data_IF_445459820782
#
_entry.id   IF_445459820782
#
_cell.length_a   1.000
_cell.length_b   1.000
_cell.length_c   1.000
_cell.angle_alpha   90.00
_cell.angle_beta   90.00
_cell.angle_gamma   90.00
#
_symmetry.space_group_name_H-M   'P 1'
#
loop_
_entity.id
_entity.type
_entity.pdbx_description
1 polymer ?
#
# COMPACT_ATOMS: atom_id res chain seq x y z
N UNK A 1 -23.34 -24.03 -26.87
CA UNK A 1 -21.83 -24.08 -26.83
C UNK A 1 -21.16 -23.58 -25.49
N UNK A 2 -21.40 -24.36 -24.71
CA UNK A 2 -20.65 -24.00 -22.95
C UNK A 2 -19.29 -23.76 -23.22
N UNK A 3 -18.75 -22.39 -22.86
CA UNK A 3 -17.29 -22.22 -22.63
C UNK A 3 -17.27 -22.52 -21.47
N UNK A 4 -16.22 -23.28 -21.31
CA UNK A 4 -15.31 -23.77 -20.20
C UNK A 4 -14.16 -23.13 -19.61
N UNK A 5 -13.96 -22.29 -19.14
CA UNK A 5 -12.54 -21.67 -19.32
C UNK A 5 -11.52 -22.39 -18.11
N UNK A 6 -10.18 -21.96 -18.70
CA UNK A 6 -8.92 -22.91 -18.27
C UNK A 6 -8.57 -23.01 -17.05
N UNK A 7 -8.26 -23.93 -15.94
CA UNK A 7 -7.85 -24.22 -14.69
C UNK A 7 -6.65 -23.60 -14.61
N UNK A 8 -6.85 -22.31 -14.12
CA UNK A 8 -5.00 -21.32 -13.17
C UNK A 8 -5.10 -19.98 -14.49
N UNK A 9 -6.11 -18.81 -13.89
CA UNK A 9 -5.80 -17.94 -14.54
C UNK A 9 -7.11 -16.56 -14.21
N UNK A 10 -6.76 -15.57 -13.40
CA UNK A 10 -7.19 -14.27 -13.75
C UNK A 10 -8.77 -13.99 -13.80
N UNK A 11 -9.50 -14.27 -12.61
CA UNK A 11 -10.88 -14.24 -12.67
C UNK A 11 -11.39 -14.32 -11.28
N UNK A 12 -11.08 -13.87 -10.19
CA UNK A 12 -11.64 -13.50 -9.04
C UNK A 12 -12.93 -13.13 -9.51
N UNK A 13 -13.82 -13.91 -9.27
CA UNK A 13 -15.75 -12.91 -9.83
C UNK A 13 -15.56 -11.90 -8.97
N UNK A 14 -16.07 -10.68 -9.15
CA UNK A 14 -16.59 -9.42 -8.21
C UNK A 14 -17.09 -10.20 -7.10
N UNK A 15 -17.59 -11.23 -7.37
CA UNK A 15 -18.56 -11.93 -6.07
C UNK A 15 -17.46 -12.40 -4.87
N UNK A 16 -16.65 -13.06 -5.87
CA UNK A 16 -15.53 -13.43 -5.04
C UNK A 16 -14.92 -12.61 -4.28
N UNK A 17 -14.44 -11.20 -4.95
CA UNK A 17 -13.32 -10.19 -4.33
C UNK A 17 -14.66 -9.55 -3.45
N UNK A 18 -15.64 -9.58 -3.25
CA UNK A 18 -16.74 -8.84 -2.09
C UNK A 18 -16.95 -10.14 -0.82
N UNK A 19 -16.91 -11.31 -1.25
CA UNK A 19 -17.41 -12.58 -0.14
C UNK A 19 -16.02 -12.34 0.47
N UNK A 20 -14.61 -12.45 0.00
CA UNK A 20 -13.67 -11.70 0.85
C UNK A 20 -13.45 -10.69 1.81
N UNK A 21 -14.00 -9.39 0.96
CA UNK A 21 -13.77 -8.04 1.63
C UNK A 21 -15.09 -8.14 2.68
N UNK A 22 -16.21 -8.95 2.64
CA UNK A 22 -17.67 -9.01 3.70
C UNK A 22 -16.89 -9.22 5.01
N UNK A 23 -15.80 -10.14 5.51
CA UNK A 23 -15.57 -10.13 6.34
C UNK A 23 -14.33 -9.30 7.09
N UNK A 24 -13.99 -8.34 6.35
CA UNK A 24 -12.67 -7.29 7.06
C UNK A 24 -13.33 -6.14 5.93
N UNK A 25 -13.61 -5.40 6.54
CA UNK A 25 -13.73 -3.50 6.06
C UNK A 25 -12.52 -3.06 5.69
N UNK A 26 -12.26 -2.84 4.94
CA UNK A 26 -10.43 -2.40 4.97
C UNK A 26 -10.95 -0.65 5.22
N UNK A 27 -9.20 -0.39 5.89
CA UNK A 27 -9.74 0.61 6.25
C UNK A 27 -8.81 1.35 5.68
N UNK A 28 -9.00 2.24 4.46
CA UNK A 28 -8.57 2.90 3.41
C UNK A 28 -7.61 4.23 4.28
N UNK A 29 -8.24 4.99 5.47
CA UNK A 29 -8.10 6.21 5.88
C UNK A 29 -7.23 5.78 7.18
N UNK A 30 -7.09 4.93 8.03
CA UNK A 30 -6.43 4.41 9.13
C UNK A 30 -4.75 3.86 7.95
N UNK A 31 -4.67 3.15 6.79
CA UNK A 31 -3.96 2.98 6.24
C UNK A 31 -2.95 3.99 5.66
N UNK A 32 -3.83 5.09 5.42
CA UNK A 32 -3.54 6.32 5.20
C UNK A 32 -2.18 7.18 5.97
N UNK A 33 -3.38 7.40 7.00
CA UNK A 33 -2.54 7.75 7.86
C UNK A 33 -1.06 7.06 9.04
N UNK A 34 -1.36 6.19 8.69
CA UNK A 34 -0.32 5.19 9.23
C UNK A 34 0.85 5.30 8.52
N UNK A 35 0.53 5.08 7.28
CA UNK A 35 1.41 5.59 5.71
C UNK A 35 2.41 6.82 6.27
N UNK A 36 1.51 7.49 6.53
CA UNK A 36 2.05 8.87 6.34
C UNK A 36 3.08 9.18 7.38
N UNK A 37 2.68 8.68 8.82
CA UNK A 37 3.34 8.60 9.85
C UNK A 37 4.85 8.01 9.67
N UNK A 38 4.71 7.00 9.16
CA UNK A 38 5.72 5.85 8.79
C UNK A 38 6.79 6.66 8.08
N UNK A 39 6.47 7.54 7.15
CA UNK A 39 7.15 8.42 5.78
C UNK A 39 7.88 9.61 7.09
N UNK A 40 7.22 10.25 7.52
CA UNK A 40 7.50 11.30 8.69
C UNK A 40 8.66 10.66 9.37
N UNK A 41 8.40 9.39 10.37
CA UNK A 41 8.87 8.86 11.05
C UNK A 41 10.26 8.52 10.21
N UNK A 42 10.16 7.95 9.54
CA UNK A 42 11.65 6.93 9.05
C UNK A 42 12.38 8.42 7.76
N UNK A 43 12.16 9.52 7.37
CA UNK A 43 12.73 10.46 6.47
C UNK A 43 12.29 11.52 6.73
N UNK A 44 13.79 12.29 7.54
CA UNK A 44 13.90 14.19 8.02
C UNK A 44 13.22 14.88 6.59
N UNK A 45 12.88 14.54 5.42
CA UNK A 45 12.48 15.46 4.15
C UNK A 45 11.61 14.29 3.51
N UNK A 46 10.62 14.80 2.19
CA UNK A 46 10.30 14.12 1.09
C UNK A 46 11.33 13.82 0.42
N UNK A 47 12.72 14.47 0.01
CA UNK A 47 13.70 14.27 -0.93
C UNK A 47 14.32 13.02 -0.46
N UNK A 48 14.84 12.88 0.88
CA UNK A 48 14.85 11.68 1.30
C UNK A 48 14.14 10.61 1.02
N UNK A 49 12.91 10.92 1.74
CA UNK A 49 11.84 9.77 1.03
C UNK A 49 12.02 9.55 -0.35
N UNK A 50 11.73 10.18 -0.86
CA UNK A 50 11.81 10.28 -2.77
C UNK A 50 13.43 9.30 -3.27
N UNK A 51 14.37 9.92 -2.18
CA UNK A 51 15.34 8.77 -3.23
C UNK A 51 15.38 7.25 -2.40
N UNK A 52 15.29 7.78 -1.18
CA UNK A 52 14.79 5.84 -0.55
C UNK A 52 14.08 4.76 -1.57
N UNK A 53 12.86 5.96 -2.04
CA UNK A 53 11.97 4.90 -3.23
C UNK A 53 12.11 4.76 -4.37
N UNK A 54 13.13 5.52 -4.82
CA UNK A 54 13.09 6.03 -6.10
C UNK A 54 12.09 6.22 -7.03
N UNK A 55 11.06 7.43 -6.19
CA UNK A 55 10.61 8.16 -6.48
C UNK A 55 10.22 9.80 -6.42
N UNK A 56 9.96 10.11 -7.45
CA UNK A 56 9.74 11.57 -7.55
C UNK A 56 9.15 12.47 -6.00
N UNK A 57 10.17 13.43 -6.07
CA UNK A 57 9.71 14.66 -5.03
C UNK A 57 8.16 14.96 -4.36
N UNK A 58 7.44 14.88 -5.57
CA UNK A 58 5.82 15.45 -5.34
C UNK A 58 5.22 13.69 -4.62
N UNK A 59 5.88 12.90 -4.99
CA UNK A 59 4.71 11.64 -4.92
C UNK A 59 5.51 11.65 -3.45
N UNK A 60 6.55 11.50 -2.67
CA UNK A 60 6.97 11.48 -1.28
C UNK A 60 6.28 12.37 -0.58
N UNK A 61 6.07 13.97 -1.18
CA UNK A 61 5.25 14.96 -0.24
C UNK A 61 3.87 14.41 -0.09
N UNK A 62 3.37 13.96 -0.96
CA UNK A 62 1.87 13.21 -1.31
C UNK A 62 1.79 12.18 -0.42
N UNK A 63 2.64 11.26 -0.04
CA UNK A 63 3.12 10.21 0.61
C UNK A 63 2.67 10.95 2.21
N UNK A 64 4.06 11.49 2.77
CA UNK A 64 3.73 12.52 3.66
C UNK A 64 2.46 13.00 4.50
N UNK A 65 1.72 13.47 3.50
CA UNK A 65 0.27 14.20 3.50
C UNK A 65 -0.92 13.47 3.40
N UNK A 66 -0.87 12.61 3.31
CA UNK A 66 -1.87 10.99 3.00
C UNK A 66 -2.74 11.18 1.79
N UNK A 67 -2.89 12.14 1.20
CA UNK A 67 -2.96 12.60 -0.04
C UNK A 67 -2.67 11.69 -1.45
N UNK A 68 -1.89 10.67 -0.81
CA UNK A 68 -2.10 9.93 -2.15
C UNK A 68 -1.54 8.28 -1.65
N UNK A 69 -2.09 7.18 -2.34
CA UNK A 69 -2.04 6.19 -1.84
C UNK A 69 -0.06 5.35 -2.34
N UNK A 70 0.47 4.92 -1.42
CA UNK A 70 1.75 4.14 -2.40
C UNK A 70 0.93 2.56 -3.01
N UNK A 71 1.71 2.40 -3.85
CA UNK A 71 1.93 1.57 -4.63
C UNK A 71 2.15 -0.21 -4.17
N UNK A 72 2.12 -1.11 -4.45
CA UNK A 72 2.20 -2.77 -3.93
C UNK A 72 3.09 -2.72 -3.27
N UNK A 73 4.62 -2.63 -4.61
CA UNK A 73 5.70 -3.12 -4.57
C UNK A 73 6.47 -1.56 -3.70
N UNK A 74 6.28 -0.41 -3.17
CA UNK A 74 6.50 0.13 -2.39
C UNK A 74 6.15 0.08 -1.05
N UNK A 75 5.23 -1.04 -0.69
CA UNK A 75 4.90 -1.16 0.55
C UNK A 75 5.53 -2.19 0.56
N UNK A 76 5.69 -3.55 -0.15
CA UNK A 76 6.66 -4.32 0.11
C UNK A 76 8.20 -4.37 0.40
N UNK A 77 8.54 -3.02 -0.29
CA UNK A 77 10.05 -2.63 -0.05
C UNK A 77 10.20 -1.90 1.12
N UNK A 78 9.16 -0.70 1.65
CA UNK A 78 8.83 -0.36 3.30
C UNK A 78 8.91 -1.29 3.96
N UNK A 79 7.92 -2.49 3.84
CA UNK A 79 8.35 -3.72 4.85
C UNK A 79 9.67 -4.46 5.17
N UNK A 80 10.08 -4.23 4.09
CA UNK A 80 11.91 -5.00 3.95
C UNK A 80 12.83 -3.58 4.65
N UNK A 81 12.74 -2.92 4.09
CA UNK A 81 14.08 -1.55 4.69
C UNK A 81 13.39 -0.66 5.67
N UNK A 82 12.07 -0.45 6.05
CA UNK A 82 11.68 0.66 7.11
C UNK A 82 12.40 -0.18 8.67
N UNK A 83 13.11 0.19 9.39
CA UNK A 83 12.68 -0.58 10.82
C UNK A 83 11.38 -0.60 11.48
N UNK A 84 10.57 0.47 11.59
CA UNK A 84 9.09 1.11 12.04
C UNK A 84 8.07 0.82 11.69
N UNK A 85 7.79 -0.43 10.58
CA UNK A 85 7.18 -0.73 9.38
C UNK A 85 6.03 -1.26 10.49
N UNK A 86 6.65 -2.27 11.18
CA UNK A 86 5.97 -2.98 11.50
C UNK A 86 4.85 -2.62 13.32
N UNK A 87 5.41 -1.34 13.63
CA UNK A 87 4.83 -1.18 15.05
C UNK A 87 4.19 -0.06 14.16
N UNK A 88 4.25 0.63 12.92
CA UNK A 88 3.78 2.11 12.64
C UNK A 88 2.29 1.53 12.02
N UNK A 89 2.42 0.41 11.73
CA UNK A 89 1.51 0.15 10.32
C UNK A 89 0.40 -1.00 11.07
N UNK A 90 0.81 -1.45 12.31
CA UNK A 90 0.09 -2.95 13.21
C UNK A 90 0.35 -4.03 12.48
N UNK A 91 1.78 -4.35 11.84
CA UNK A 91 1.54 -5.43 10.91
C UNK A 91 3.01 -6.48 11.73
#
# INVERSE_FOLDING_TARGET
MSFIPPRGGRGRSVRAMRRAHRHARPDPDGFMRRWSMLMIVSFASAGACGRHFGVTRQTACNWREATHRPYGDAVDYAMRTLPDYARVMGA
#
